data_IF_167609660145
#
_entry.id   IF_167609660145
#
_cell.length_a   1.000
_cell.length_b   1.000
_cell.length_c   1.000
_cell.angle_alpha   90.00
_cell.angle_beta   90.00
_cell.angle_gamma   90.00
#
_symmetry.space_group_name_H-M   'P 1'
#
loop_
_entity.id
_entity.type
_entity.pdbx_description
1 polymer ?
#
# COMPACT_ATOMS: atom_id res chain seq x y z
N UNK A 1 17.10 22.99 -4.68
CA UNK A 1 16.16 22.52 -5.58
C UNK A 1 15.18 22.13 -5.05
N UNK A 2 14.17 21.81 -4.56
CA UNK A 2 13.10 21.43 -3.23
C UNK A 2 12.55 20.63 -4.90
N UNK A 3 12.48 19.87 -5.06
CA UNK A 3 11.70 19.09 -5.80
C UNK A 3 10.23 18.41 -5.25
N UNK A 4 9.20 18.73 -5.84
CA UNK A 4 7.83 18.32 -5.12
C UNK A 4 7.74 17.08 -5.03
N UNK A 5 8.20 15.95 -4.00
CA UNK A 5 8.08 15.06 -3.61
C UNK A 5 6.65 14.62 -2.95
N UNK A 6 5.86 15.39 -2.48
CA UNK A 6 4.99 14.86 -2.30
C UNK A 6 3.25 15.96 -2.68
N UNK A 7 2.37 15.29 -2.95
CA UNK A 7 1.35 15.88 -3.01
C UNK A 7 0.23 16.35 -1.69
N UNK A 8 0.08 17.38 -1.34
CA UNK A 8 -0.43 17.77 -0.27
C UNK A 8 -2.14 17.29 -0.61
N UNK A 9 -3.11 16.70 -0.26
CA UNK A 9 -4.27 16.39 -0.26
C UNK A 9 -5.07 16.77 1.29
N UNK A 10 -6.05 18.03 1.25
CA UNK A 10 -6.92 18.32 1.91
C UNK A 10 -7.95 17.73 1.35
N UNK A 11 -8.57 16.98 2.56
CA UNK A 11 -10.18 16.53 3.38
C UNK A 11 -10.37 17.00 4.67
N UNK A 12 -11.27 17.46 4.75
CA UNK A 12 -12.27 18.05 6.33
C UNK A 12 -11.16 18.79 6.88
N UNK A 13 -10.33 19.67 6.15
CA UNK A 13 -9.48 20.71 6.74
C UNK A 13 -7.51 19.85 7.47
N UNK A 14 -8.32 18.50 7.19
CA UNK A 14 -6.48 17.94 7.40
C UNK A 14 -6.06 18.09 6.12
N UNK A 15 -4.56 18.16 6.27
CA UNK A 15 -3.29 18.01 5.05
C UNK A 15 -3.05 16.86 5.62
N UNK A 16 -3.09 16.28 4.43
CA UNK A 16 -2.54 14.83 4.31
C UNK A 16 -1.70 14.44 3.11
N UNK A 17 -0.46 14.09 3.17
CA UNK A 17 0.84 14.06 2.35
C UNK A 17 1.39 13.02 1.50
N UNK A 18 1.20 12.44 0.70
CA UNK A 18 1.40 11.39 -0.04
C UNK A 18 2.69 11.54 -1.03
N UNK A 19 3.73 10.63 0.01
CA UNK A 19 4.44 10.10 -0.41
C UNK A 19 5.85 8.99 -1.73
N UNK A 20 5.86 9.19 -2.83
CA UNK A 20 6.31 8.21 -3.30
C UNK A 20 7.92 7.57 -3.40
N UNK A 21 8.21 6.17 -2.89
CA UNK A 21 9.55 6.13 -2.42
C UNK A 21 10.23 5.06 -3.58
N UNK A 22 8.94 4.03 -4.24
CA UNK A 22 9.99 3.25 -4.74
C UNK A 22 8.79 2.27 -5.31
N UNK A 23 8.43 1.82 -6.62
CA UNK A 23 7.28 0.59 -6.93
C UNK A 23 5.83 0.29 -6.26
N UNK A 24 6.11 -0.68 -5.30
CA UNK A 24 4.84 -0.23 -4.02
C UNK A 24 5.22 0.29 -3.42
N UNK A 25 6.05 1.10 -2.68
CA UNK A 25 6.47 1.79 -1.45
C UNK A 25 6.06 2.98 -1.24
N UNK A 26 5.52 3.58 -0.48
CA UNK A 26 4.54 4.70 -0.06
C UNK A 26 4.61 5.28 1.23
N UNK A 27 4.91 6.20 1.64
CA UNK A 27 4.79 6.97 2.67
C UNK A 27 3.27 8.27 2.72
N UNK A 28 2.54 7.61 3.43
CA UNK A 28 1.12 8.29 3.86
C UNK A 28 1.36 9.37 5.28
N UNK A 29 1.86 10.60 5.33
CA UNK A 29 1.75 11.15 6.71
C UNK A 29 0.12 12.03 6.61
N UNK A 30 -0.20 12.03 7.82
CA UNK A 30 -1.32 12.31 8.35
C UNK A 30 -0.72 13.92 9.31
N UNK A 31 -2.28 14.53 9.81
CA UNK A 31 -1.07 15.37 11.51
C UNK A 31 -1.11 14.80 12.09
N UNK A 32 -1.62 13.16 12.52
CA UNK A 32 -0.99 12.58 13.70
C UNK A 32 -0.34 11.43 13.80
N UNK A 33 -0.18 10.74 12.13
CA UNK A 33 0.25 9.92 12.06
C UNK A 33 1.31 9.35 10.68
N UNK A 34 2.39 8.21 10.80
CA UNK A 34 2.73 8.02 9.38
C UNK A 34 2.35 6.91 9.56
N UNK A 35 2.38 6.62 8.01
CA UNK A 35 1.64 5.24 7.45
C UNK A 35 2.44 4.71 6.46
N UNK A 36 3.53 3.51 6.60
CA UNK A 36 4.70 3.55 5.42
C UNK A 36 4.53 2.13 4.83
N UNK A 37 4.01 1.73 3.39
CA UNK A 37 3.75 0.69 3.03
C UNK A 37 4.49 0.02 2.00
N UNK A 38 4.87 -1.52 1.82
CA UNK A 38 5.70 -2.07 1.09
C UNK A 38 6.99 -1.59 0.78
N UNK A 39 8.27 -1.15 1.80
CA UNK A 39 9.41 -0.32 1.34
C UNK A 39 10.13 -1.43 0.99
N UNK A 40 10.71 -1.36 -0.21
CA UNK A 40 12.00 -2.16 -0.82
C UNK A 40 13.02 -1.52 -0.93
N UNK A 41 13.24 -0.21 -1.24
CA UNK A 41 14.25 0.67 -1.70
C UNK A 41 13.97 1.85 -1.33
N UNK A 42 14.96 3.00 -1.71
CA UNK A 42 14.54 4.25 -1.47
C UNK A 42 14.60 5.21 -0.48
N UNK A 43 14.85 5.92 -0.47
CA UNK A 43 15.18 6.87 0.55
C UNK A 43 13.80 7.28 1.24
N UNK A 44 13.33 7.13 2.50
CA UNK A 44 12.39 7.37 3.35
C UNK A 44 12.39 8.86 3.76
N UNK A 45 11.60 9.71 3.72
CA UNK A 45 12.09 11.13 4.19
C UNK A 45 12.50 11.41 5.49
N UNK A 46 12.78 12.05 5.61
CA UNK A 46 12.84 12.47 7.60
C UNK A 46 11.29 12.96 8.07
N UNK A 47 11.22 12.06 9.18
CA UNK A 47 10.13 11.92 9.36
C UNK A 47 10.00 12.83 11.04
N UNK A 48 9.07 13.14 11.60
CA UNK A 48 9.24 14.05 12.95
C UNK A 48 8.74 12.92 14.15
N UNK A 49 9.67 12.24 14.70
CA UNK A 49 9.76 11.11 15.39
C UNK A 49 8.54 11.48 16.93
N UNK A 50 7.66 12.54 16.89
CA UNK A 50 7.19 13.10 17.85
C UNK A 50 5.36 12.35 17.05
N UNK A 51 5.55 11.87 16.07
CA UNK A 51 4.22 11.34 15.25
C UNK A 51 4.65 9.90 15.05
N UNK A 52 3.41 9.14 15.60
CA UNK A 52 3.58 7.15 15.39
C UNK A 52 4.39 7.15 14.01
N UNK A 53 4.61 5.88 13.76
CA UNK A 53 5.05 5.18 12.36
C UNK A 53 4.62 3.88 12.56
N UNK A 54 3.21 3.72 11.34
CA UNK A 54 3.25 2.23 10.82
C UNK A 54 3.82 1.76 10.02
N UNK A 55 4.47 0.49 9.94
CA UNK A 55 4.99 0.57 8.56
C UNK A 55 3.85 -1.50 8.29
N UNK A 56 3.39 -0.88 6.80
CA UNK A 56 2.59 -2.47 6.50
C UNK A 56 3.55 -3.15 5.46
N UNK A 57 3.59 -4.68 5.41
CA UNK A 57 4.28 -5.16 4.64
C UNK A 57 3.08 -5.79 4.00
N UNK A 58 2.46 -6.27 2.62
CA UNK A 58 1.79 -6.87 2.16
C UNK A 58 1.70 -8.46 1.84
N UNK A 59 2.84 -8.45 1.27
CA UNK A 59 4.03 -9.95 0.85
C UNK A 59 5.15 -10.32 0.94
N UNK A 60 5.96 -11.09 1.40
CA UNK A 60 7.33 -11.13 1.41
C UNK A 60 8.23 -11.31 0.00
N UNK A 61 7.88 -10.83 -1.22
CA UNK A 61 8.15 -10.70 -2.21
C UNK A 61 9.54 -9.53 -1.98
N UNK A 62 10.53 -9.56 -3.09
CA UNK A 62 11.84 -8.74 -2.76
C UNK A 62 11.61 -7.30 -3.24
N UNK A 63 10.41 -6.89 -3.82
CA UNK A 63 9.89 -6.05 -4.71
C UNK A 63 8.99 -5.20 -3.86
N UNK A 64 8.35 -5.62 -2.49
CA UNK A 64 7.47 -5.18 -1.58
C UNK A 64 8.32 -5.82 0.12
N UNK A 65 9.13 -6.00 -0.08
CA UNK A 65 9.70 -6.22 1.64
C UNK A 65 11.29 -6.15 1.41
N UNK A 66 11.65 -5.15 2.26
CA UNK A 66 13.22 -5.24 2.61
C UNK A 66 13.43 -5.55 4.03
N UNK A 67 13.70 -6.30 5.02
CA UNK A 67 14.01 -6.15 5.98
C UNK A 67 14.77 -4.85 6.52
N UNK A 68 15.49 -4.63 6.05
CA UNK A 68 16.23 -2.88 6.56
C UNK A 68 15.40 -2.05 7.15
N UNK A 69 13.81 -2.32 7.30
CA UNK A 69 12.58 -1.50 7.91
C UNK A 69 12.71 -1.80 9.23
N UNK A 70 13.25 -2.80 9.58
CA UNK A 70 13.27 -3.20 11.07
C UNK A 70 14.33 -2.39 11.90
N UNK A 71 15.29 -1.34 11.14
CA UNK A 71 16.41 -0.96 11.45
C UNK A 71 15.39 0.36 12.43
N UNK A 72 14.40 0.95 11.77
CA UNK A 72 13.48 1.75 12.54
C UNK A 72 13.09 1.15 13.98
N UNK A 73 13.57 -0.15 14.01
CA UNK A 73 12.47 -0.17 15.42
C UNK A 73 13.68 0.10 16.67
N UNK A 74 15.26 0.84 16.39
CA UNK A 74 15.95 1.12 17.14
C UNK A 74 15.75 1.93 16.79
N UNK A 75 15.61 3.07 15.87
CA UNK A 75 16.07 4.92 15.99
C UNK A 75 14.62 5.21 16.20
N UNK A 76 13.52 4.72 15.67
CA UNK A 76 12.46 5.46 15.91
C UNK A 76 11.03 4.88 17.59
N UNK A 77 11.33 5.87 18.20
CA UNK A 77 10.52 5.85 19.44
C UNK A 77 8.94 5.32 19.80
N UNK A 78 8.27 5.57 18.48
CA UNK A 78 6.79 4.60 18.15
C UNK A 78 6.61 4.30 16.75
N UNK A 79 7.05 2.88 16.61
CA UNK A 79 7.05 2.04 15.68
C UNK A 79 6.13 0.85 15.97
N UNK A 80 5.45 0.90 14.90
CA UNK A 80 4.64 -0.72 15.41
C UNK A 80 4.39 -1.09 13.56
N UNK A 81 4.65 -2.20 13.70
CA UNK A 81 4.61 -2.85 11.96
C UNK A 81 3.80 -3.95 12.44
N UNK A 82 2.77 -4.36 10.69
CA UNK A 82 1.50 -4.93 10.57
C UNK A 82 2.47 -5.35 9.07
N UNK A 83 2.54 -6.69 9.15
CA UNK A 83 3.12 -7.68 8.48
C UNK A 83 1.92 -9.02 8.14
N UNK A 84 2.01 -9.58 6.24
CA UNK A 84 1.35 -10.59 6.35
C UNK A 84 2.02 -11.58 6.90
N UNK A 85 1.48 -12.97 7.09
CA UNK A 85 2.01 -14.02 8.77
C UNK A 85 2.85 -14.53 8.00
N UNK A 86 2.92 -14.30 6.47
CA UNK A 86 4.65 -15.22 5.41
C UNK A 86 5.30 -14.54 5.04
N UNK A 87 5.78 -13.06 5.75
CA UNK A 87 6.80 -12.46 6.01
C UNK A 87 7.65 -13.22 7.06
N UNK A 88 8.87 -13.66 6.54
CA UNK A 88 9.80 -14.33 7.59
C UNK A 88 10.91 -13.40 8.15
N UNK A 89 10.33 -13.37 9.69
CA UNK A 89 11.29 -12.39 10.44
C UNK A 89 11.64 -12.88 11.84
N UNK A 90 11.66 -14.28 11.82
CA UNK A 90 11.98 -15.36 13.28
C UNK A 90 13.34 -15.28 13.40
N UNK A 91 13.96 -14.62 12.17
CA UNK A 91 15.52 -14.22 12.82
C UNK A 91 15.79 -13.12 13.23
N UNK A 92 15.08 -11.54 13.30
CA UNK A 92 14.83 -10.86 13.33
C UNK A 92 14.47 -10.33 15.25
N UNK A 93 13.49 -11.55 15.33
CA UNK A 93 12.81 -11.72 16.30
C UNK A 93 13.76 -12.24 17.76
N UNK A 94 14.52 -12.99 16.93
CA UNK A 94 15.54 -13.78 18.18
C UNK A 94 16.21 -12.35 18.51
N UNK A 95 17.07 -11.92 17.28
CA UNK A 95 17.90 -10.46 17.40
C UNK A 95 17.68 -9.86 18.50
N UNK A 96 16.65 -9.40 18.57
CA UNK A 96 16.00 -8.61 19.16
C UNK A 96 16.10 -9.00 21.01
N UNK A 97 15.44 -10.47 20.66
CA UNK A 97 15.60 -10.70 22.18
C UNK A 97 16.44 -11.23 22.96
N UNK A 98 17.62 -11.46 22.30
CA UNK A 98 19.12 -11.55 22.68
C UNK A 98 19.56 -10.20 22.95
N UNK A 99 18.85 -9.13 22.22
CA UNK A 99 19.73 -7.59 22.69
C UNK A 99 18.59 -6.98 23.76
N UNK A 100 17.35 -8.33 24.42
CA UNK A 100 16.90 -7.88 25.53
C UNK A 100 15.21 -6.85 25.37
N UNK A 101 15.52 -6.77 23.89
CA UNK A 101 14.12 -5.50 23.25
C UNK A 101 12.91 -7.04 22.90
N UNK A 102 11.83 -6.19 22.84
CA UNK A 102 10.87 -6.77 22.59
C UNK A 102 9.63 -6.30 21.33
N UNK A 103 10.89 -6.80 20.02
CA UNK A 103 10.28 -6.60 18.69
C UNK A 103 8.47 -7.11 18.65
N UNK A 104 8.46 -8.24 18.80
CA UNK A 104 7.08 -9.27 19.38
C UNK A 104 6.38 -8.29 19.84
N UNK A 105 6.07 -7.05 20.47
CA UNK A 105 4.89 -6.54 21.37
C UNK A 105 4.82 -5.17 19.73
N UNK A 106 5.61 -4.70 19.16
CA UNK A 106 5.26 -4.02 18.21
C UNK A 106 4.76 -4.62 16.90
N UNK A 107 4.64 -6.08 16.80
CA UNK A 107 4.22 -6.76 15.62
C UNK A 107 2.48 -7.57 16.12
N UNK A 108 1.80 -6.74 14.26
CA UNK A 108 0.43 -7.26 14.40
C UNK A 108 0.91 -8.37 13.00
N UNK A 109 0.79 -9.48 13.26
CA UNK A 109 0.92 -10.48 11.86
C UNK A 109 -0.73 -10.87 11.79
N UNK A 110 -0.81 -10.61 10.03
CA UNK A 110 -2.32 -10.01 9.70
C UNK A 110 -2.54 -11.77 8.85
N UNK A 111 -3.71 -12.15 8.48
CA UNK A 111 -4.01 -12.95 7.54
C UNK A 111 -5.04 -12.42 6.64
N UNK A 112 -5.43 -13.22 5.66
CA UNK A 112 -6.15 -13.00 4.34
C UNK A 112 -7.44 -12.72 5.07
N UNK A 113 -8.68 -11.60 4.64
CA UNK A 113 -10.15 -11.47 4.84
C UNK A 113 -10.07 -11.36 6.77
N UNK A 114 -9.84 -10.59 7.24
CA UNK A 114 -9.95 -10.36 8.76
C UNK A 114 -9.53 -9.02 9.11
N UNK A 115 -10.08 -8.67 10.46
CA UNK A 115 -9.68 -6.93 10.81
C UNK A 115 -9.13 -7.12 11.93
N UNK A 116 -8.51 -6.44 12.42
CA UNK A 116 -7.34 -6.28 13.29
C UNK A 116 -7.81 -4.17 13.45
N UNK A 117 -7.45 -4.35 14.99
CA UNK A 117 -7.49 -2.81 15.76
C UNK A 117 -5.82 -2.79 16.59
N UNK A 118 -5.65 -1.53 15.86
CA UNK A 118 -4.47 -1.31 17.21
C UNK A 118 -4.68 0.24 17.77
N UNK A 119 -4.33 0.49 19.23
CA UNK A 119 -4.29 1.64 19.75
C UNK A 119 -3.06 1.93 19.41
N UNK A 120 -3.31 3.58 19.01
CA UNK A 120 -2.32 4.72 18.30
C UNK A 120 -2.11 5.16 19.97
N UNK A 121 -0.95 5.79 20.02
CA UNK A 121 -0.58 7.00 21.28
C UNK A 121 -1.29 7.59 21.20
N UNK A 122 -1.95 8.13 20.53
CA UNK A 122 -3.11 9.85 20.56
C UNK A 122 -4.98 9.11 21.43
N UNK A 123 -4.52 7.35 21.61
CA UNK A 123 -5.93 6.51 22.14
C UNK A 123 -6.92 6.34 20.93
N UNK A 124 -6.47 7.19 19.68
CA UNK A 124 -7.27 6.66 18.73
C UNK A 124 -7.08 5.33 17.88
N UNK A 125 -8.27 4.33 17.45
CA UNK A 125 -8.04 3.26 16.89
C UNK A 125 -7.78 3.33 15.60
N UNK A 126 -6.83 2.67 14.94
CA UNK A 126 -6.34 2.34 14.17
C UNK A 126 -6.86 0.80 13.28
N UNK A 127 -8.01 0.84 12.60
CA UNK A 127 -8.94 -0.38 11.77
C UNK A 127 -8.28 -1.28 10.77
N UNK A 128 -7.86 -2.13 10.79
CA UNK A 128 -7.37 -3.04 9.69
C UNK A 128 -7.67 -3.91 8.93
N UNK A 129 -8.04 -3.93 7.99
CA UNK A 129 -9.28 -4.74 7.39
C UNK A 129 -7.90 -5.37 6.27
N UNK A 130 -7.77 -7.01 6.05
CA UNK A 130 -6.95 -7.21 4.77
C UNK A 130 -8.10 -7.60 3.85
N UNK A 131 -7.92 -7.80 2.67
CA UNK A 131 -8.16 -8.57 1.50
C UNK A 131 -7.26 -9.85 1.15
N UNK A 132 -7.66 -10.66 0.25
CA UNK A 132 -6.98 -11.54 0.12
C UNK A 132 -6.16 -10.96 -1.41
N UNK A 133 -4.88 -11.20 -1.90
CA UNK A 133 -4.39 -11.11 -2.44
C UNK A 133 -4.98 -12.07 -3.92
N UNK A 134 -4.55 -11.97 -5.06
CA UNK A 134 -4.38 -12.67 -6.24
C UNK A 134 -2.87 -13.24 -6.40
N UNK A 135 -2.15 -12.47 -6.08
CA UNK A 135 -0.98 -13.18 -5.57
C UNK A 135 -0.46 -14.08 -5.19
N UNK A 136 0.38 -12.67 -4.18
CA UNK A 136 1.15 -13.48 -2.89
C UNK A 136 0.24 -12.15 -1.54
N UNK A 137 0.44 -12.67 -0.05
CA UNK A 137 -0.05 -12.19 0.33
C UNK A 137 -1.62 -11.24 0.83
N UNK A 138 -1.82 -10.03 1.34
CA UNK A 138 -3.01 -9.39 1.47
C UNK A 138 -2.80 -8.07 1.19
N UNK A 139 -4.01 -7.39 0.54
CA UNK A 139 -4.15 -6.06 0.72
C UNK A 139 -5.09 -5.52 1.94
N UNK A 140 -4.44 -3.92 2.00
CA UNK A 140 -5.01 -3.48 3.05
C UNK A 140 -5.96 -2.37 3.62
N UNK A 141 -6.94 -2.12 3.74
CA UNK A 141 -8.30 -1.39 3.76
C UNK A 141 -8.11 -0.61 5.47
N UNK A 142 -7.32 0.13 5.32
CA UNK A 142 -7.08 1.03 6.63
C UNK A 142 -8.37 2.14 7.19
N UNK A 143 -9.07 2.29 8.32
CA UNK A 143 -10.00 3.20 8.98
C UNK A 143 -8.48 3.87 10.14
N UNK A 144 -8.39 5.49 9.82
CA UNK A 144 -7.82 5.96 11.10
C UNK A 144 -8.55 7.43 11.41
N UNK A 145 -9.35 7.69 12.06
CA UNK A 145 -9.89 9.17 12.52
C UNK A 145 -10.34 9.95 11.24
N UNK A 146 -11.47 8.77 10.76
CA UNK A 146 -12.58 8.88 9.39
C UNK A 146 -11.50 8.66 8.27
N UNK A 147 -10.45 8.62 7.89
CA UNK A 147 -9.10 8.94 6.67
C UNK A 147 -9.27 7.03 6.60
N UNK A 148 -9.86 6.98 5.41
CA UNK A 148 -9.57 5.67 4.79
C UNK A 148 -8.73 5.63 3.85
N UNK A 149 -7.89 4.54 3.76
CA UNK A 149 -6.42 4.28 3.07
C UNK A 149 -6.40 2.86 2.40
N UNK A 150 -6.63 2.66 0.80
CA UNK A 150 -6.96 1.67 0.55
C UNK A 150 -4.83 1.30 -0.42
N UNK A 151 -3.93 -0.20 0.23
CA UNK A 151 -3.23 -0.12 -0.07
C UNK A 151 -3.15 -2.28 -1.00
N UNK A 152 -3.64 -2.11 -2.40
CA UNK A 152 -3.70 -3.48 -2.71
C UNK A 152 -2.89 -4.56 -2.87
N UNK A 153 -1.21 -4.00 -2.31
CA UNK A 153 -0.23 -4.82 -2.32
C UNK A 153 -0.40 -5.77 -3.53
N UNK A 154 -0.39 -6.86 -4.03
CA UNK A 154 -0.56 -7.72 -5.68
C UNK A 154 -1.94 -7.96 -5.62
N UNK A 155 -2.85 -7.57 -5.20
CA UNK A 155 -4.02 -7.76 -5.33
C UNK A 155 -4.80 -6.81 -7.02
N UNK A 156 -5.02 -7.85 -7.81
CA UNK A 156 -5.11 -7.13 -8.88
C UNK A 156 -5.46 -8.16 -9.87
N UNK A 157 -6.02 -7.55 -11.10
CA UNK A 157 -6.45 -8.96 -12.25
C UNK A 157 -5.03 -9.26 -13.24
N UNK A 158 -4.45 -10.26 -12.98
CA UNK A 158 -3.35 -10.40 -13.52
C UNK A 158 -3.44 -11.24 -14.74
N UNK A 159 -3.45 -10.43 -15.69
CA UNK A 159 -3.52 -11.35 -17.29
C UNK A 159 -2.34 -11.87 -17.99
N UNK A 160 -1.98 -12.95 -17.37
CA UNK A 160 -0.49 -13.64 -18.39
C UNK A 160 -0.72 -13.86 -19.75
N UNK A 161 0.08 -13.68 -20.58
CA UNK A 161 -0.13 -14.23 -22.10
C UNK A 161 0.78 -15.70 -21.82
N UNK A 162 1.45 -15.64 -21.35
CA UNK A 162 1.95 -17.34 -21.23
C UNK A 162 1.58 -18.30 -20.34
N UNK A 163 0.37 -17.19 -19.59
CA UNK A 163 -0.34 -18.68 -18.68
C UNK A 163 -1.62 -19.26 -19.70
N UNK A 164 -2.08 -20.57 -19.38
CA UNK A 164 -3.28 -20.84 -20.04
C UNK A 164 -4.48 -19.82 -19.61
N UNK A 165 -5.88 -19.98 -20.59
CA UNK A 165 -7.09 -19.16 -20.31
C UNK A 165 -7.56 -19.25 -19.15
N UNK A 166 -7.43 -20.80 -18.59
CA UNK A 166 -8.03 -21.12 -17.42
C UNK A 166 -6.97 -20.32 -15.98
N UNK A 167 -6.24 -20.67 -16.41
CA UNK A 167 -5.64 -19.72 -15.44
C UNK A 167 -6.21 -17.90 -15.21
N UNK A 168 -6.06 -17.24 -16.24
CA UNK A 168 -6.39 -16.01 -16.04
C UNK A 168 -8.37 -15.86 -16.26
N UNK A 169 -8.75 -16.29 -16.24
CA UNK A 169 -10.19 -16.33 -15.98
C UNK A 169 -10.27 -16.70 -14.11
N UNK A 170 -9.52 -18.00 -13.61
CA UNK A 170 -9.53 -17.95 -12.36
C UNK A 170 -9.09 -16.59 -11.44
N UNK A 171 -7.82 -16.16 -12.13
CA UNK A 171 -7.03 -14.84 -11.83
C UNK A 171 -8.43 -13.52 -11.50
N UNK A 172 -9.11 -13.67 -12.56
CA UNK A 172 -10.07 -12.16 -13.26
C UNK A 172 -11.25 -12.81 -11.69
N UNK A 173 -11.53 -14.30 -11.97
CA UNK A 173 -13.33 -14.45 -10.76
C UNK A 173 -12.68 -13.91 -9.21
N UNK A 174 -11.36 -14.23 -9.03
CA UNK A 174 -10.51 -14.05 -7.79
C UNK A 174 -10.81 -12.66 -7.12
N UNK A 175 -10.04 -11.62 -8.65
CA UNK A 175 -9.90 -10.46 -8.14
C UNK A 175 -11.72 -9.79 -8.32
N UNK A 176 -12.44 -10.52 -9.14
CA UNK A 176 -13.84 -9.67 -8.84
C UNK A 176 -14.33 -9.55 -7.88
N UNK A 177 -14.31 -11.17 -6.85
CA UNK A 177 -14.78 -11.08 -5.88
C UNK A 177 -13.92 -10.59 -4.78
N UNK A 178 -13.05 -10.28 -4.43
CA UNK A 178 -12.36 -9.24 -3.25
C UNK A 178 -12.50 -7.62 -3.86
N UNK A 179 -13.16 -7.30 -4.92
CA UNK A 179 -13.64 -6.04 -5.75
C UNK A 179 -15.12 -6.01 -5.17
N UNK A 180 -15.80 -6.80 -5.24
CA UNK A 180 -17.20 -7.18 -4.56
C UNK A 180 -17.43 -6.90 -3.20
N UNK A 181 -16.59 -6.89 -2.53
CA UNK A 181 -16.14 -6.63 -1.00
C UNK A 181 -15.86 -5.41 -0.57
N UNK A 182 -15.62 -4.87 -1.55
CA UNK A 182 -15.18 -3.01 -1.72
C UNK A 182 -16.18 -2.26 -2.43
N UNK A 183 -16.95 -3.35 -2.52
CA UNK A 183 -18.19 -2.43 -3.67
C UNK A 183 -18.92 -1.13 -2.91
N UNK A 184 -19.00 0.18 -3.50
CA UNK A 184 -19.93 1.24 -2.22
C UNK A 184 -18.94 1.88 -0.89
N UNK A 185 -17.61 0.99 -1.08
CA UNK A 185 -16.61 2.04 0.24
C UNK A 185 -16.40 2.98 -0.86
N UNK A 186 -16.45 4.16 0.10
CA UNK A 186 -15.32 5.29 -0.42
C UNK A 186 -13.82 5.28 0.21
N UNK A 187 -12.90 5.68 -0.32
CA UNK A 187 -11.29 5.69 0.05
C UNK A 187 -11.20 7.08 0.23
N UNK A 188 -10.26 7.73 0.73
CA UNK A 188 -9.32 8.72 0.55
C UNK A 188 -8.54 8.75 -0.55
N UNK A 189 -7.43 7.41 -0.20
CA UNK A 189 -6.63 7.48 -1.30
C UNK A 189 -6.22 5.71 -1.19
N UNK A 190 -5.75 5.65 -2.42
CA UNK A 190 -5.62 3.96 -3.14
C UNK A 190 -4.10 3.95 -4.08
N UNK A 191 -3.60 2.80 -2.98
CA UNK A 191 -2.30 2.16 -4.11
C UNK A 191 -3.35 1.36 -5.20
N UNK A 192 -3.18 1.25 -6.24
CA UNK A 192 -3.62 0.08 -7.17
C UNK A 192 -2.20 -0.17 -8.13
N UNK A 193 -2.04 -1.59 -8.55
CA UNK A 193 -1.25 -1.59 -9.74
C UNK A 193 -1.57 -1.60 -10.80
N UNK A 194 -0.60 -0.82 -11.68
CA UNK A 194 -0.69 -0.55 -13.09
C UNK A 194 0.80 -1.13 -13.66
N UNK A 195 0.45 -2.72 -14.12
CA UNK A 195 1.85 -3.30 -14.70
C UNK A 195 2.28 -3.18 -15.64
N UNK A 196 3.05 -2.37 -16.92
CA UNK A 196 2.88 -2.11 -17.68
C UNK A 196 3.71 -3.82 -18.13
N UNK A 197 3.98 -4.61 -17.95
CA UNK A 197 4.21 -6.31 -18.30
C UNK A 197 3.08 -7.06 -18.81
N UNK A 198 1.55 -6.36 -18.49
CA UNK A 198 0.32 -6.68 -18.97
C UNK A 198 0.30 -6.75 -20.31
N UNK A 199 0.90 -5.56 -20.47
CA UNK A 199 1.03 -4.70 -22.34
C UNK A 199 -0.48 -4.26 -22.41
N UNK A 200 -1.32 -4.50 -23.11
CA UNK A 200 -2.62 -4.24 -23.15
C UNK A 200 -3.81 -4.13 -22.64
N UNK A 201 -3.52 -5.52 -21.29
CA UNK A 201 -4.12 -6.10 -20.43
C UNK A 201 -4.05 -5.12 -18.93
N UNK A 202 -2.58 -4.12 -19.62
CA UNK A 202 -2.24 -3.06 -18.05
C UNK A 202 -3.43 -2.60 -17.55
N UNK A 203 -4.33 -1.71 -18.40
CA UNK A 203 -5.30 -1.18 -17.51
C UNK A 203 -6.66 -1.53 -16.30
N UNK A 204 -6.76 -3.29 -16.72
CA UNK A 204 -7.63 -4.03 -16.41
C UNK A 204 -8.25 -3.51 -14.78
N UNK A 205 -6.84 -3.87 -14.38
CA UNK A 205 -6.93 -4.14 -13.07
C UNK A 205 -7.61 -2.79 -12.48
N UNK A 206 -6.53 -1.59 -12.66
CA UNK A 206 -7.22 -0.42 -12.59
C UNK A 206 -8.98 -0.21 -12.37
N UNK A 207 -9.32 -0.39 -14.08
CA UNK A 207 -10.52 -0.07 -14.56
C UNK A 207 -11.41 -0.69 -13.52
N UNK A 208 -11.20 -2.24 -13.57
CA UNK A 208 -12.40 -3.36 -12.51
C UNK A 208 -12.29 -2.09 -11.10
N UNK A 209 -10.83 -1.69 -10.35
CA UNK A 209 -11.34 -1.08 -9.39
C UNK A 209 -11.95 -0.04 -9.30
N UNK A 210 -11.79 0.95 -10.17
CA UNK A 210 -12.36 2.11 -10.35
C UNK A 210 -13.74 2.36 -10.32
N UNK A 211 -14.16 1.42 -10.83
CA UNK A 211 -15.44 1.06 -11.12
C UNK A 211 -16.65 0.28 -9.49
N UNK A 212 -15.96 -0.17 -8.68
CA UNK A 212 -16.07 -0.82 -7.65
C UNK A 212 -15.67 0.34 -6.72
N UNK A 213 -15.45 0.91 -6.34
CA UNK A 213 -14.58 1.77 -5.40
C UNK A 213 -14.38 3.15 -5.97
N UNK A 214 -15.09 4.41 -4.60
CA UNK A 214 -15.13 5.48 -4.76
C UNK A 214 -13.82 6.01 -4.23
N UNK A 215 -13.22 6.52 -4.84
CA UNK A 215 -11.51 7.13 -4.49
C UNK A 215 -11.02 9.00 -4.89
N UNK A 216 -10.65 9.01 -3.79
CA UNK A 216 -10.21 10.52 -3.55
C UNK A 216 -8.93 11.08 -4.33
N UNK A 217 -7.98 10.06 -4.35
CA UNK A 217 -6.79 9.84 -5.61
C UNK A 217 -6.64 8.44 -5.40
N UNK A 218 -6.07 8.30 -6.60
CA UNK A 218 -5.61 6.79 -6.34
C UNK A 218 -4.27 7.19 -7.38
N UNK A 219 -3.13 6.69 -6.85
CA UNK A 219 -1.70 6.21 -6.68
C UNK A 219 -1.47 5.06 -7.47
N UNK A 220 -1.27 4.94 -8.98
CA UNK A 220 -0.94 3.69 -9.70
C UNK A 220 0.82 3.12 -8.98
N UNK A 221 0.63 2.05 -8.92
CA UNK A 221 1.85 1.50 -7.87
C UNK A 221 1.95 0.28 -9.30
N UNK A 222 3.62 -0.59 -9.20
CA UNK A 222 3.88 -1.56 -9.75
C UNK A 222 4.49 -1.22 -11.26
N UNK A 223 4.30 0.11 -11.67
CA UNK A 223 4.57 0.63 -12.95
C UNK A 223 5.95 0.42 -13.43
N UNK A 224 7.26 -0.73 -12.90
CA UNK A 224 8.45 -0.17 -12.98
C UNK A 224 9.10 0.80 -13.55
N UNK A 225 9.61 1.59 -13.14
CA UNK A 225 9.69 3.07 -13.62
C UNK A 225 9.21 3.77 -15.03
N UNK A 226 7.94 2.55 -15.52
CA UNK A 226 7.84 3.29 -16.70
C UNK A 226 6.54 4.11 -16.58
N UNK A 227 6.72 5.26 -16.16
CA UNK A 227 5.68 6.19 -15.80
C UNK A 227 4.72 6.61 -17.19
N UNK A 228 4.96 6.49 -17.91
CA UNK A 228 4.64 6.63 -18.86
C UNK A 228 3.10 6.26 -19.18
N UNK A 229 2.89 5.24 -18.48
CA UNK A 229 1.42 3.65 -18.80
C UNK A 229 0.72 4.56 -17.80
N UNK A 230 0.96 5.80 -16.44
CA UNK A 230 -0.05 6.17 -16.11
C UNK A 230 -0.52 7.55 -16.94
N UNK A 231 0.27 8.06 -17.61
CA UNK A 231 -0.63 8.99 -18.68
C UNK A 231 -0.89 8.63 -19.61
N UNK A 232 -0.88 7.61 -20.30
CA UNK A 232 -1.52 6.88 -21.31
C UNK A 232 -2.81 6.54 -20.84
N UNK A 233 -3.03 6.05 -19.57
CA UNK A 233 -4.25 5.30 -18.32
C UNK A 233 -5.20 7.07 -18.89
N UNK A 234 -4.29 7.98 -18.08
CA UNK A 234 -5.46 9.08 -17.88
C UNK A 234 -5.48 9.76 -18.96
N UNK A 235 -4.96 9.52 -20.07
CA UNK A 235 -4.97 10.16 -21.63
C UNK A 235 -6.44 9.07 -22.04
N UNK A 236 -6.76 7.82 -21.82
CA UNK A 236 -7.62 7.16 -22.78
C UNK A 236 -8.86 7.04 -21.56
N UNK A 237 -8.78 7.48 -20.82
CA UNK A 237 -9.94 7.32 -19.42
C UNK A 237 -9.87 8.97 -18.73
N UNK A 238 -10.00 9.81 -19.97
CA UNK A 238 -10.60 11.29 -18.94
C UNK A 238 -11.37 11.79 -18.02
N UNK A 239 -12.24 10.52 -17.75
CA UNK A 239 -13.42 10.59 -16.40
C UNK A 239 -12.58 10.77 -15.11
N UNK A 240 -11.28 9.98 -15.57
CA UNK A 240 -10.56 9.42 -13.96
C UNK A 240 -9.09 10.47 -13.83
N UNK A 241 -9.43 11.32 -14.72
CA UNK A 241 -8.02 12.47 -14.73
C UNK A 241 -7.97 13.52 -13.38
N UNK A 242 -8.99 13.66 -13.06
CA UNK A 242 -8.98 14.74 -11.64
C UNK A 242 -8.79 13.22 -10.02
N UNK A 243 -8.43 12.20 -10.33
CA UNK A 243 -8.69 10.97 -9.26
C UNK A 243 -7.27 10.48 -9.39
N UNK A 244 -6.91 10.10 -10.47
CA UNK A 244 -5.60 9.34 -11.11
C UNK A 244 -4.44 10.07 -10.85
N UNK A 245 -3.39 9.98 -10.23
CA UNK A 245 -2.13 11.13 -9.61
C UNK A 245 -1.06 10.43 -10.77
N UNK A 246 -0.62 11.47 -11.80
CA UNK A 246 0.72 11.14 -12.50
C UNK A 246 2.07 11.11 -12.01
N UNK A 247 2.52 9.73 -11.14
CA UNK A 247 3.39 10.20 -10.74
C UNK A 247 4.92 9.86 -11.45
N UNK A 248 6.41 11.00 -11.28
CA UNK A 248 7.40 10.84 -12.08
C UNK A 248 8.50 10.16 -11.25
N UNK A 249 9.47 9.35 -12.16
CA UNK A 249 10.65 9.18 -11.40
C UNK A 249 11.35 10.11 -10.67
N UNK A 250 12.12 9.85 -9.91
CA UNK A 250 13.28 10.73 -9.05
C UNK A 250 14.39 10.32 -9.97
N UNK A 251 14.03 11.86 -11.02
CA UNK A 251 15.71 11.64 -11.75
C UNK A 251 17.12 12.06 -11.04
#
# INVERSE_FOLDING_TARGET
>A
MNSDRGKGLSQNGEIMRVTFIAHSGFLVETASAYFLFDYFKGEIPELDQKKPLVVFVSHSHRDHYNPVVFDLFETYPWVHYVLDKDCGIKWKLRECADQGTDLAAKLTRVRKNQTYELTMPDGGTLQITTLRSTDAGVAYLLDYGGLRIYHAGDLSHWIWKDKPEDYNQRMAERYLREMEKLKGITVDVAFVPLDPRLLQDTPVGLEVFLEHVQAGKVFPMHVWEKFSVIQRFVKEHPCYRDIVVCLSGNG
#
